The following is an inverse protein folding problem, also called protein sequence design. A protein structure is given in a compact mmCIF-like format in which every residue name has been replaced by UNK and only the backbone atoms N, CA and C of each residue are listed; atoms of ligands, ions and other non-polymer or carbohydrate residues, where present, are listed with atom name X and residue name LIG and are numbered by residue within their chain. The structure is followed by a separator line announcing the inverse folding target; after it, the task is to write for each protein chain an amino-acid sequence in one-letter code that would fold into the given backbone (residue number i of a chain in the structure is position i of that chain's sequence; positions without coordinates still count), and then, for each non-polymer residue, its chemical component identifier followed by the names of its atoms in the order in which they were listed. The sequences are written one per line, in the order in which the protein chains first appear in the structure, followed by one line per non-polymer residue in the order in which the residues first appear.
data_IF_256222716044
#
_entry.id   IF_256222716044
#
_cell.length_a   1.000
_cell.length_b   1.000
_cell.length_c   1.000
_cell.angle_alpha   90.00
_cell.angle_beta   90.00
_cell.angle_gamma   90.00
#
_symmetry.space_group_name_H-M   'P 1'
#
loop_
_entity.id
_entity.type
_entity.pdbx_description
1 polymer ?
#
# COMPACT_ATOMS: atom_id res chain seq x y z
N UNK A 1 -20.69 23.35 20.68
CA UNK A 1 -20.06 22.35 19.36
C UNK A 1 -18.79 23.17 18.55
N UNK A 2 -17.82 22.92 18.54
CA UNK A 2 -16.47 23.80 17.86
C UNK A 2 -17.11 23.04 16.27
N UNK A 3 -16.92 24.09 15.46
CA UNK A 3 -16.95 23.73 14.06
C UNK A 3 -16.17 22.78 13.50
N UNK A 4 -16.29 21.55 13.24
CA UNK A 4 -14.94 20.94 12.58
C UNK A 4 -14.51 21.73 11.45
N UNK A 5 -13.34 22.35 11.40
CA UNK A 5 -12.47 22.88 10.07
C UNK A 5 -12.75 22.09 9.14
N UNK A 6 -13.33 22.51 7.97
CA UNK A 6 -12.97 21.48 7.24
C UNK A 6 -11.66 21.43 6.45
N UNK A 7 -11.08 20.88 6.55
CA UNK A 7 -9.43 20.87 5.75
C UNK A 7 -9.87 20.25 4.16
N UNK A 8 -9.21 21.24 3.23
CA UNK A 8 -9.02 20.97 2.18
C UNK A 8 -7.69 20.24 1.88
N UNK A 9 -8.17 19.09 1.52
CA UNK A 9 -6.50 18.18 1.82
C UNK A 9 -5.97 18.44 0.23
N UNK A 10 -4.35 18.86 0.22
CA UNK A 10 -4.07 19.14 -1.03
C UNK A 10 -4.00 17.74 -2.00
N UNK A 11 -4.00 16.48 -1.65
CA UNK A 11 -4.21 15.53 -2.00
C UNK A 11 -5.42 14.68 -1.98
N UNK A 12 -6.08 14.66 -2.83
CA UNK A 12 -7.65 14.05 -3.01
C UNK A 12 -7.66 12.64 -3.24
N UNK A 13 -6.57 12.20 -3.51
CA UNK A 13 -6.36 10.52 -3.16
C UNK A 13 -5.34 10.06 -2.66
N UNK A 14 -5.41 8.90 -1.79
CA UNK A 14 -4.10 8.07 -1.30
C UNK A 14 -4.21 6.66 -2.03
N UNK A 15 -2.82 6.29 -2.40
CA UNK A 15 -2.67 4.96 -2.98
C UNK A 15 -1.25 4.09 -1.76
N UNK A 16 -1.50 2.99 -1.31
CA UNK A 16 -1.14 2.28 -0.65
C UNK A 16 -0.79 1.30 -0.79
N UNK A 17 0.58 0.92 -0.60
CA UNK A 17 1.28 -0.18 -0.77
C UNK A 17 0.51 -1.36 0.22
N UNK A 18 0.72 -3.00 -0.05
CA UNK A 18 0.39 -3.50 1.25
C UNK A 18 0.94 -4.07 2.11
N UNK A 19 1.83 -4.56 1.70
CA UNK A 19 2.99 -5.92 2.01
C UNK A 19 3.89 -4.98 3.22
N UNK A 20 4.06 -4.78 4.14
CA UNK A 20 4.78 -3.87 5.20
C UNK A 20 4.37 -2.11 4.97
N UNK A 21 3.33 -1.65 4.31
CA UNK A 21 2.64 -0.27 4.25
C UNK A 21 1.81 -0.55 5.35
N UNK A 22 0.50 -0.75 4.64
CA UNK A 22 -0.73 -1.20 5.31
C UNK A 22 -1.32 -2.22 5.85
N UNK A 23 -0.58 -3.29 6.06
CA UNK A 23 -0.96 -4.15 6.25
C UNK A 23 0.40 -4.74 6.96
N UNK A 24 0.76 -5.39 7.79
CA UNK A 24 2.05 -6.56 8.73
C UNK A 24 2.01 -7.97 8.32
N UNK A 25 2.21 -7.94 7.01
CA UNK A 25 3.02 -9.53 6.12
C UNK A 25 3.71 -10.58 7.09
N UNK A 26 4.50 -10.09 8.40
CA UNK A 26 5.91 -10.84 8.79
C UNK A 26 4.88 -12.29 8.82
N UNK A 27 3.61 -12.33 9.21
CA UNK A 27 3.58 -13.86 9.63
C UNK A 27 3.84 -14.60 8.15
N UNK A 28 3.20 -14.20 7.09
CA UNK A 28 2.72 -15.06 5.92
C UNK A 28 4.69 -15.43 5.32
N UNK A 29 5.27 -14.30 5.56
CA UNK A 29 6.83 -14.41 5.64
C UNK A 29 7.33 -15.33 6.25
N UNK A 30 7.00 -15.55 7.63
CA UNK A 30 7.95 -16.54 8.47
C UNK A 30 7.12 -18.07 8.44
N UNK A 31 5.88 -18.07 7.94
CA UNK A 31 5.22 -19.13 7.11
C UNK A 31 6.11 -19.73 6.19
N UNK A 32 6.49 -18.84 5.03
CA UNK A 32 7.25 -19.17 3.86
C UNK A 32 8.70 -19.80 4.16
N UNK A 33 9.06 -18.59 5.05
CA UNK A 33 10.30 -19.06 5.13
C UNK A 33 11.15 -20.51 5.90
N UNK A 34 9.91 -20.23 7.68
CA UNK A 34 10.67 -21.00 8.52
C UNK A 34 9.86 -22.28 8.24
N UNK A 35 8.70 -22.34 8.22
CA UNK A 35 8.09 -23.16 8.04
C UNK A 35 8.03 -24.19 6.86
N UNK A 36 8.13 -23.65 5.66
CA UNK A 36 8.30 -24.47 4.57
C UNK A 36 9.57 -24.57 3.99
N UNK A 37 11.16 -24.03 4.80
CA UNK A 37 11.69 -23.33 4.33
C UNK A 37 12.62 -22.97 2.78
N UNK A 38 11.58 -22.04 2.87
CA UNK A 38 11.52 -21.64 1.31
C UNK A 38 12.80 -20.07 1.12
N UNK A 39 13.15 -20.27 0.27
CA UNK A 39 14.28 -18.80 0.08
C UNK A 39 12.89 -17.77 -0.36
N UNK A 40 13.62 -16.51 0.26
CA UNK A 40 12.85 -15.20 -0.44
C UNK A 40 13.12 -14.97 -2.24
N UNK A 41 12.14 -14.30 -2.37
CA UNK A 41 11.77 -13.86 -3.68
C UNK A 41 11.66 -14.95 -4.61
N UNK A 42 11.98 -15.94 -4.36
CA UNK A 42 11.65 -17.86 -5.39
C UNK A 42 9.87 -17.27 -5.90
N UNK A 43 9.68 -18.37 -6.94
CA UNK A 43 8.34 -17.96 -7.46
C UNK A 43 7.87 -19.13 -6.18
N UNK A 44 7.79 -19.98 -6.07
CA UNK A 44 7.68 -20.82 -4.69
C UNK A 44 6.82 -20.13 -3.38
N UNK A 45 8.12 -19.23 -3.01
CA UNK A 45 8.20 -18.19 -1.76
C UNK A 45 6.55 -17.38 -2.23
N UNK A 46 6.97 -16.69 -3.03
CA UNK A 46 5.48 -15.83 -3.37
C UNK A 46 3.93 -16.76 -3.73
N UNK A 47 4.39 -17.68 -4.09
CA UNK A 47 3.02 -18.85 -3.80
C UNK A 47 2.70 -19.15 -2.85
N UNK A 48 3.28 -19.55 -1.55
CA UNK A 48 3.30 -19.92 -0.44
C UNK A 48 2.84 -18.40 0.44
N UNK A 49 3.02 -17.57 0.48
CA UNK A 49 3.44 -16.51 0.66
C UNK A 49 1.30 -15.77 0.67
N UNK A 50 1.11 -15.79 -0.46
CA UNK A 50 -0.53 -15.99 -1.58
C UNK A 50 -1.07 -16.53 -0.65
N UNK A 51 -0.84 -18.17 -0.98
CA UNK A 51 -1.74 -19.00 -0.45
C UNK A 51 -1.96 -18.50 0.95
N UNK A 52 -0.96 -18.12 1.82
CA UNK A 52 -1.61 -18.46 3.29
C UNK A 52 -2.49 -17.22 3.59
N UNK A 53 -1.89 -15.50 3.38
CA UNK A 53 -2.41 -14.55 3.18
C UNK A 53 -4.18 -15.08 2.66
N UNK A 54 -4.45 -15.79 1.63
CA UNK A 54 -5.79 -15.81 0.73
C UNK A 54 -6.96 -17.00 1.48
N UNK A 55 -6.01 -18.03 2.88
CA UNK A 55 -6.61 -19.13 2.58
C UNK A 55 -6.26 -19.34 4.56
N UNK A 56 -4.95 -18.89 4.94
CA UNK A 56 -4.91 -19.46 5.97
C UNK A 56 -5.04 -18.30 7.55
N UNK A 57 -4.46 -17.18 7.03
CA UNK A 57 -4.54 -15.77 7.72
C UNK A 57 -4.33 -14.70 6.97
N UNK A 58 -5.48 -13.38 7.29
CA UNK A 58 -5.46 -12.66 6.39
C UNK A 58 -4.48 -11.36 7.44
N UNK A 59 -3.89 -10.81 6.89
CA UNK A 59 -2.71 -9.34 7.83
C UNK A 59 -3.69 -8.24 8.24
N UNK A 60 -2.79 -8.11 9.43
CA UNK A 60 -3.70 -6.76 9.96
C UNK A 60 -2.78 -5.57 9.60
N UNK A 61 -3.76 -4.79 9.61
CA UNK A 61 -3.21 -3.46 9.54
C UNK A 61 -2.43 -3.18 10.53
N UNK A 62 -1.12 -2.22 10.55
CA UNK A 62 0.14 -1.84 11.56
C UNK A 62 -0.41 -1.25 12.46
N UNK A 63 -0.35 -0.63 13.63
CA UNK A 63 -0.81 0.15 14.85
C UNK A 63 -0.93 1.33 14.22
N UNK A 64 -2.10 2.29 14.80
CA UNK A 64 -2.06 3.48 14.31
C UNK A 64 -3.06 4.16 13.06
N UNK A 65 -3.15 2.85 12.30
CA UNK A 65 -4.40 3.33 11.52
C UNK A 65 -5.90 3.62 11.59
N UNK A 66 -5.96 3.22 12.52
CA UNK A 66 -7.40 3.71 13.01
C UNK A 66 -7.54 4.71 12.49
N UNK A 67 -6.99 5.38 13.35
CA UNK A 67 -6.93 7.34 13.41
C UNK A 67 -7.14 7.53 11.54
N UNK A 68 -5.72 6.93 10.69
CA UNK A 68 -5.82 7.16 9.57
C UNK A 68 -7.04 6.88 8.63
N UNK A 69 -7.95 5.99 8.91
CA UNK A 69 -8.89 5.61 8.27
C UNK A 69 -10.44 6.45 8.58
N UNK A 70 -10.12 6.75 10.47
CA UNK A 70 -11.07 7.53 10.94
C UNK A 70 -10.73 8.98 9.99
N UNK A 71 -10.01 9.71 9.87
CA UNK A 71 -9.12 10.85 8.90
C UNK A 71 -10.10 10.88 7.42
N UNK A 72 -9.70 9.61 6.86
CA UNK A 72 -9.71 9.55 5.06
C UNK A 72 -11.59 9.74 5.10
N UNK A 73 -12.46 8.96 6.19
CA UNK A 73 -13.56 8.58 5.92
C UNK A 73 -14.39 10.00 6.58
N UNK A 74 -13.75 10.29 7.41
CA UNK A 74 -14.33 11.89 7.92
C UNK A 74 -14.15 13.24 7.16
N UNK A 75 -13.14 13.34 5.79
CA UNK A 75 -12.90 14.33 4.79
C UNK A 75 -13.11 13.70 3.97
N UNK A 76 -13.49 13.04 3.36
CA UNK A 76 -13.84 12.02 2.26
C UNK A 76 -12.62 11.90 1.16
N UNK A 77 -11.76 11.52 1.62
CA UNK A 77 -10.97 10.53 0.95
C UNK A 77 -10.96 9.94 0.06
N UNK A 78 -10.30 9.91 -1.28
CA UNK A 78 -10.36 8.61 -1.92
C UNK A 78 -8.47 7.58 -1.13
N UNK A 79 -9.11 6.48 -0.80
CA UNK A 79 -8.29 5.59 -0.69
C UNK A 79 -8.49 4.43 -1.91
N UNK A 80 -6.89 3.79 -1.88
CA UNK A 80 -6.72 2.38 -2.89
C UNK A 80 -5.54 2.12 -2.29
N UNK A 81 -5.83 0.59 -2.38
CA UNK A 81 -4.47 -0.33 -2.16
C UNK A 81 -4.33 -0.70 -3.43
N UNK A 82 -2.69 -0.37 -3.49
CA UNK A 82 -2.02 -0.77 -5.08
C UNK A 82 -0.76 -1.58 -4.75
N UNK A 83 -0.98 -3.01 -5.15
CA UNK A 83 0.18 -3.71 -5.20
C UNK A 83 0.50 -4.40 -5.69
N UNK A 84 1.78 -5.67 -6.03
CA UNK A 84 1.78 -6.82 -6.81
C UNK A 84 1.32 -7.79 -6.26
N UNK A 85 0.17 -7.86 -5.48
CA UNK A 85 -0.03 -8.95 -4.62
C UNK A 85 -1.48 -9.23 -5.92
N UNK A 86 -2.34 -10.50 -5.59
CA UNK A 86 -3.79 -10.72 -6.36
C UNK A 86 -4.56 -9.74 -5.69
N UNK A 87 -5.74 -9.42 -6.62
CA UNK A 87 -7.07 -8.67 -5.96
C UNK A 87 -7.56 -9.46 -5.00
N UNK A 88 -7.24 -11.31 -4.68
CA UNK A 88 -7.75 -12.37 -4.05
C UNK A 88 -6.91 -11.65 -2.32
N UNK A 89 -5.55 -11.42 -2.34
CA UNK A 89 -5.02 -11.19 -1.06
C UNK A 89 -5.77 -10.45 -0.53
N UNK A 90 -5.43 -8.89 -1.61
CA UNK A 90 -6.61 -7.69 -0.72
C UNK A 90 -7.65 -7.52 -0.25
N UNK A 91 -8.97 -8.15 -0.98
CA UNK A 91 -10.17 -8.68 -0.56
C UNK A 91 -10.32 -9.55 0.79
N UNK A 92 -9.56 -10.47 0.59
CA UNK A 92 -9.41 -10.95 2.37
C UNK A 92 -9.05 -10.21 3.33
N UNK A 93 -7.87 -9.23 3.30
CA UNK A 93 -7.58 -8.26 4.26
C UNK A 93 -8.35 -7.51 4.59
N UNK A 94 -9.16 -7.18 3.34
CA UNK A 94 -10.17 -5.62 3.20
C UNK A 94 -11.49 -6.58 4.27
N UNK A 95 -11.76 -7.78 3.63
CA UNK A 95 -13.15 -8.18 4.26
C UNK A 95 -12.26 -8.54 5.56
N UNK A 96 -11.56 -9.01 6.01
CA UNK A 96 -10.70 -9.80 7.60
C UNK A 96 -11.00 -8.49 8.31
N UNK A 97 -10.47 -7.28 8.34
CA UNK A 97 -10.61 -6.09 9.17
C UNK A 97 -11.50 -5.20 8.90
N UNK A 98 -12.21 -5.71 8.26
CA UNK A 98 -13.86 -4.82 8.09
C UNK A 98 -13.87 -3.38 7.61
N UNK A 99 -12.84 -3.40 6.50
CA UNK A 99 -12.59 -2.03 5.89
C UNK A 99 -13.08 -1.27 4.57
N UNK A 100 -14.17 -1.59 4.25
CA UNK A 100 -15.10 -1.66 3.43
C UNK A 100 -15.33 -0.15 3.53
N UNK A 101 -15.15 1.08 4.65
CA UNK A 101 -15.28 2.20 4.78
C UNK A 101 -14.43 2.83 3.91
N UNK A 102 -13.42 2.06 4.04
CA UNK A 102 -12.27 2.89 3.39
C UNK A 102 -12.03 2.43 1.94
N UNK A 103 -11.81 0.90 1.70
CA UNK A 103 -11.74 0.56 0.44
C UNK A 103 -13.38 -0.24 0.29
N UNK A 104 -14.57 0.36 -0.31
CA UNK A 104 -15.93 -0.04 -0.86
C UNK A 104 -15.76 -1.31 -1.31
N UNK A 105 -17.15 -2.46 -1.55
CA UNK A 105 -16.94 -3.34 -1.67
C UNK A 105 -17.10 -3.90 -3.17
N UNK A 106 -17.43 -2.81 -4.30
CA UNK A 106 -17.17 -2.77 -5.33
C UNK A 106 -15.67 -2.74 -6.11
N UNK A 107 -14.96 -3.10 -5.15
CA UNK A 107 -13.36 -3.73 -5.57
C UNK A 107 -12.60 -2.74 -6.21
N UNK A 108 -13.50 -1.69 -6.87
CA UNK A 108 -13.04 -0.46 -7.71
C UNK A 108 -10.93 -0.25 -7.02
N UNK A 109 -10.96 0.44 -5.88
CA UNK A 109 -10.20 0.86 -5.09
C UNK A 109 -8.72 -0.22 -5.11
N UNK A 110 -9.45 -1.51 -5.01
CA UNK A 110 -8.04 -2.72 -4.64
C UNK A 110 -7.42 -3.14 -6.20
N UNK A 111 -6.49 -2.63 -6.02
CA UNK A 111 -5.78 -2.86 -7.62
C UNK A 111 -4.66 -3.49 -7.13
N UNK A 112 -4.49 -4.57 -7.96
CA UNK A 112 -3.72 -6.27 -7.68
C UNK A 112 -3.06 -6.25 -9.04
N UNK A 113 -1.67 -6.84 -8.88
CA UNK A 113 -0.85 -7.35 -10.00
C UNK A 113 -1.23 -7.61 -11.02
N UNK A 114 -2.46 -8.91 -10.70
CA UNK A 114 -3.25 -9.52 -11.95
C UNK A 114 -4.52 -8.94 -12.36
N UNK A 115 -4.44 -7.68 -12.43
CA UNK A 115 -6.02 -7.66 -12.63
C UNK A 115 -6.36 -7.21 -14.02
N UNK A 116 -4.85 -7.03 -15.06
CA UNK A 116 -4.49 -7.21 -16.88
C UNK A 116 -4.72 -8.63 -17.07
N UNK A 117 -5.67 -9.86 -17.91
CA UNK A 117 -5.88 -10.46 -17.82
C UNK A 117 -4.05 -10.56 -18.81
N UNK A 118 -3.49 -11.64 -18.40
CA UNK A 118 -2.16 -11.80 -19.62
C UNK A 118 -1.36 -11.36 -19.12
N UNK A 119 -1.42 -10.11 -18.14
CA UNK A 119 0.18 -9.59 -17.74
C UNK A 119 -0.07 -9.04 -16.02
N UNK A 120 1.43 -9.30 -15.96
CA UNK A 120 1.23 -9.22 -14.40
C UNK A 120 2.30 -7.87 -14.37
N UNK A 121 1.46 -7.17 -13.38
CA UNK A 121 1.88 -5.45 -12.85
C UNK A 121 2.84 -6.26 -11.84
N UNK A 122 3.87 -5.31 -11.90
CA UNK A 122 4.51 -4.92 -10.79
C UNK A 122 5.21 -3.14 -10.46
N UNK A 123 5.65 -3.17 -9.34
CA UNK A 123 6.42 -1.69 -9.46
C UNK A 123 7.91 -2.24 -9.48
N UNK A 124 8.27 -3.11 -9.61
CA UNK A 124 9.77 -3.73 -9.69
C UNK A 124 10.84 -2.69 -10.51
N UNK A 125 11.99 -2.41 -10.08
CA UNK A 125 12.91 -1.67 -10.85
C UNK A 125 12.05 -0.42 -11.39
N UNK A 126 10.85 0.11 -10.38
CA UNK A 126 10.24 1.26 -10.42
C UNK A 126 9.54 1.63 -11.87
N UNK A 127 9.06 -0.01 -12.23
CA UNK A 127 8.09 -0.20 -13.20
C UNK A 127 6.67 0.83 -12.69
N UNK A 128 6.18 1.67 -13.22
CA UNK A 128 5.04 2.63 -12.91
C UNK A 128 3.49 1.69 -13.94
N UNK A 129 3.84 0.86 -14.29
CA UNK A 129 2.30 0.29 -15.15
C UNK A 129 1.46 -0.35 -14.00
N UNK A 130 1.59 -0.75 -12.68
CA UNK A 130 0.90 -0.68 -11.92
C UNK A 130 0.02 0.31 -10.92
N UNK A 131 0.50 1.78 -10.87
CA UNK A 131 0.29 2.76 -10.65
C UNK A 131 -0.15 3.55 -11.77
N UNK A 132 0.13 3.85 -13.32
CA UNK A 132 -0.74 3.86 -14.10
C UNK A 132 -1.95 3.27 -14.46
N UNK A 133 -2.01 2.08 -13.79
CA UNK A 133 -3.61 1.44 -14.00
C UNK A 133 -4.10 1.83 -12.54
N UNK A 134 -3.81 2.05 -11.88
CA UNK A 134 -4.70 2.27 -10.73
C UNK A 134 -4.90 3.80 -11.02
N UNK A 135 -4.48 5.01 -12.01
CA UNK A 135 -5.07 6.37 -11.91
C UNK A 135 -5.75 5.71 -13.28
N UNK A 136 -5.94 4.97 -14.12
CA UNK A 136 -6.87 4.93 -15.10
C UNK A 136 -7.92 4.22 -14.39
N UNK A 137 -8.04 3.10 -13.74
CA UNK A 137 -9.56 2.66 -13.36
C UNK A 137 -9.95 3.70 -12.42
N UNK A 138 -9.08 4.54 -11.43
CA UNK A 138 -9.81 5.36 -10.38
C UNK A 138 -10.17 6.75 -10.88
N UNK A 139 -9.99 7.00 -12.21
CA UNK A 139 -10.39 7.94 -13.19
C UNK A 139 -10.28 9.27 -12.57
N UNK A 140 -8.67 9.32 -11.83
CA UNK A 140 -7.47 10.38 -10.90
C UNK A 140 -6.35 10.92 -11.70
N UNK A 141 -6.44 12.07 -11.63
CA UNK A 141 -5.07 13.30 -12.27
C UNK A 141 -4.01 12.48 -11.26
N UNK A 142 -2.60 12.37 -11.36
CA UNK A 142 -1.26 12.27 -11.09
C UNK A 142 -1.14 12.50 -10.10
N UNK A 143 -1.41 14.07 -10.35
CA UNK A 143 -1.24 15.23 -9.34
C UNK A 143 -1.91 15.38 -8.14
N UNK A 144 -3.12 14.85 -8.18
CA UNK A 144 -4.41 14.71 -7.41
C UNK A 144 -3.80 13.59 -5.93
N UNK A 145 -2.91 12.90 -6.68
CA UNK A 145 -2.62 11.53 -6.15
C UNK A 145 -1.24 11.85 -4.72
N UNK A 146 -1.34 11.12 -3.68
CA UNK A 146 -0.17 10.76 -2.91
C UNK A 146 -0.24 9.15 -3.15
N UNK A 147 1.46 8.75 -2.95
CA UNK A 147 1.35 7.18 -2.79
C UNK A 147 2.08 6.72 -1.62
N UNK A 148 2.28 6.06 -1.05
CA UNK A 148 2.80 5.74 -0.15
C UNK A 148 3.11 4.21 0.01
N UNK A 149 4.95 4.10 0.22
CA UNK A 149 5.53 2.65 0.49
C UNK A 149 6.46 2.19 0.97
N UNK A 150 6.81 1.13 1.22
CA UNK A 150 8.15 0.85 2.69
C UNK A 150 9.46 0.19 1.26
N UNK A 151 9.51 0.83 0.24
CA UNK A 151 10.51 0.06 -0.34
C UNK A 151 10.99 1.03 -1.82
N UNK A 152 12.17 1.45 -1.67
CA UNK A 152 12.35 2.04 -3.00
C UNK A 152 11.71 2.62 -4.17
N UNK A 153 11.66 1.33 -4.26
CA UNK A 153 10.90 0.70 -6.04
C UNK A 153 9.58 1.45 -5.78
N UNK A 154 8.71 1.16 -5.08
CA UNK A 154 7.26 2.02 -5.06
C UNK A 154 7.94 3.58 -4.90
N UNK A 155 8.66 4.64 -4.84
CA UNK A 155 8.70 5.94 -5.21
C UNK A 155 9.07 6.00 -6.44
N UNK A 156 10.36 5.35 -6.61
CA UNK A 156 10.83 5.12 -8.00
C UNK A 156 9.30 4.79 -9.61
N UNK A 157 8.75 3.76 -8.85
CA UNK A 157 7.37 3.55 -9.83
C UNK A 157 6.42 4.59 -10.01
N UNK A 158 6.24 5.47 -8.42
CA UNK A 158 5.14 6.36 -8.74
C UNK A 158 5.75 7.71 -9.29
N UNK A 159 6.62 8.07 -9.23
CA UNK A 159 7.74 8.88 -9.79
C UNK A 159 7.64 9.06 -11.13
N UNK A 160 7.41 7.80 -11.74
CA UNK A 160 7.73 7.38 -13.33
C UNK A 160 6.54 7.61 -13.66
N UNK A 161 4.96 7.58 -12.82
CA UNK A 161 3.82 7.66 -12.94
C UNK A 161 3.45 8.53 -12.85
N UNK A 162 4.15 9.56 -12.51
CA UNK A 162 3.68 11.56 -11.81
C UNK A 162 3.39 11.57 -10.97
N UNK A 163 3.36 10.53 -9.81
CA UNK A 163 2.25 10.80 -8.52
C UNK A 163 3.86 11.01 -7.51
N UNK A 164 3.08 11.88 -6.72
CA UNK A 164 4.23 11.78 -5.66
C UNK A 164 4.32 11.17 -4.03
N UNK A 165 5.41 10.71 -4.04
CA UNK A 165 5.90 9.22 -2.80
C UNK A 165 6.15 9.87 -1.65
N UNK A 166 6.04 9.42 -1.28
CA UNK A 166 6.35 8.98 0.67
C UNK A 166 6.85 8.06 1.15
N UNK A 167 7.76 7.55 1.91
CA UNK A 167 8.63 6.41 2.65
C UNK A 167 8.20 6.44 3.73
N UNK A 168 7.40 4.93 4.20
CA UNK A 168 6.89 4.52 5.39
C UNK A 168 7.96 3.65 5.89
N UNK A 169 8.90 4.15 6.92
CA UNK A 169 10.00 2.97 7.52
C UNK A 169 9.41 2.25 8.60
N UNK A 170 7.93 2.16 8.72
CA UNK A 170 7.58 1.41 9.89
C UNK A 170 7.67 -0.23 9.82
N UNK A 171 7.36 -0.46 8.52
CA UNK A 171 7.69 -2.04 7.61
C UNK A 171 8.71 -2.50 7.08
N UNK A 172 9.65 -1.17 7.32
CA UNK A 172 10.54 -2.14 6.54
C UNK A 172 11.64 -2.32 7.83
N UNK A 173 12.41 -4.01 6.82
CA UNK A 173 12.81 -4.89 8.08
C UNK A 173 14.47 -4.72 7.78
N UNK A 174 14.79 -4.61 6.76
CA UNK A 174 16.07 -4.77 6.29
C UNK A 174 16.80 -2.94 6.84
N UNK A 175 17.81 -3.46 7.71
CA UNK A 175 18.57 -1.60 7.87
C UNK A 175 19.17 -0.96 6.34
N UNK A 176 19.68 -1.84 5.75
CA UNK A 176 20.41 -1.45 4.61
C UNK A 176 19.30 -0.32 3.76
N UNK A 177 17.82 -1.26 3.72
CA UNK A 177 17.04 -0.82 2.67
C UNK A 177 16.26 1.30 3.61
N UNK A 178 16.43 0.47 4.79
CA UNK A 178 15.66 1.95 5.76
C UNK A 178 16.86 2.79 5.39
N UNK A 179 18.08 2.64 5.52
CA UNK A 179 18.92 3.89 5.03
C UNK A 179 19.21 4.15 3.78
N UNK A 180 19.28 3.88 3.15
CA UNK A 180 18.59 3.84 1.44
C UNK A 180 17.91 4.59 1.51
N UNK A 181 16.52 4.89 2.01
CA UNK A 181 14.87 5.49 1.82
C UNK A 181 15.53 6.58 2.54
N UNK A 182 16.50 6.68 3.89
CA UNK A 182 16.42 7.84 4.75
C UNK A 182 17.54 8.43 4.43
N UNK A 183 18.87 8.30 3.21
CA UNK A 183 19.16 8.96 2.19
C UNK A 183 18.56 9.41 0.88
N UNK A 184 17.32 9.16 0.80
CA UNK A 184 17.14 9.35 -0.71
C UNK A 184 16.42 11.07 -0.36
N UNK A 185 17.14 12.02 -1.28
CA UNK A 185 16.54 13.44 -0.87
C UNK A 185 15.65 13.83 -1.92
N UNK A 186 15.19 12.88 -2.40
CA UNK A 186 13.93 13.49 -3.29
C UNK A 186 12.63 13.04 -2.91
N UNK A 187 12.57 12.16 -2.07
CA UNK A 187 11.17 11.66 -0.84
C UNK A 187 11.42 11.73 0.66
N UNK A 188 9.78 12.11 1.13
CA UNK A 188 10.06 12.59 2.76
C UNK A 188 9.41 11.08 3.13
N UNK A 189 10.37 10.49 4.57
CA UNK A 189 10.17 9.55 5.03
C UNK A 189 9.46 9.87 6.72
N UNK A 190 8.50 8.74 6.34
CA UNK A 190 7.53 9.03 7.92
C UNK A 190 7.65 7.59 8.43
N UNK A 191 7.62 7.76 9.73
CA UNK A 191 7.74 6.35 10.94
C UNK A 191 6.73 6.25 11.46
N UNK A 192 5.63 6.69 10.96
CA UNK A 192 4.13 6.11 11.92
C UNK A 192 3.36 7.03 11.04
N UNK A 193 1.94 5.83 11.01
CA UNK A 193 0.52 6.10 9.93
C UNK A 193 0.25 7.24 10.05
N UNK A 194 -0.01 7.80 11.58
CA UNK A 194 -0.79 9.29 11.75
C UNK A 194 0.38 10.05 11.02
N UNK A 195 1.47 10.13 10.69
CA UNK A 195 2.06 11.08 9.86
C UNK A 195 1.38 11.28 9.20
N UNK A 196 0.71 10.26 8.24
CA UNK A 196 0.04 10.87 6.88
C UNK A 196 -0.76 11.56 7.21
N UNK A 197 -1.81 12.06 8.45
CA UNK A 197 -2.55 12.60 8.39
C UNK A 197 -1.99 14.06 8.44
N UNK A 198 -0.37 14.56 8.97
CA UNK A 198 0.10 15.41 9.36
C UNK A 198 0.26 16.44 7.80
N UNK A 199 0.53 15.33 6.96
CA UNK A 199 1.09 15.37 5.49
C UNK A 199 -0.04 15.92 4.63
N UNK A 200 -1.42 15.29 4.89
CA UNK A 200 -2.50 15.89 4.75
C UNK A 200 -3.30 17.36 4.33
N UNK A 201 -2.79 17.73 5.77
CA UNK A 201 -3.46 19.23 6.73
C UNK A 201 -2.26 20.72 5.69
#
# INVERSE_FOLDING_TARGET
MEKQKTINPTFKTLFFDYDGTLFDTSEADKYALRNLGLRRFTPEWCQARKKYLAHIKASKPFEGWQEVFKFIIDNNIQAAIVSGNSRQVLNMSVKACNLYDVFPKDKINRIGGTDVKGKKMWKADGDPSLFLHALKQLNVAPEDVIAFGNHMRDAHAADRAGIRAVHCLWGVKEEEQRQLMLDDPDHECITSPQQIIDLLR
#
